data_IF_125290208301
#
_entry.id   IF_125290208301
#
_cell.length_a   1.000
_cell.length_b   1.000
_cell.length_c   1.000
_cell.angle_alpha   90.00
_cell.angle_beta   90.00
_cell.angle_gamma   90.00
#
_symmetry.space_group_name_H-M   'P 1'
#
loop_
_entity.id
_entity.type
_entity.pdbx_description
1 polymer ?
#
# COMPACT_ATOMS: atom_id res chain seq x y z
N UNK A 1 8.71 4.04 -23.78
CA UNK A 1 9.70 5.29 -22.39
C UNK A 1 10.09 4.37 -21.15
N UNK A 2 10.98 4.28 -21.08
CA UNK A 2 11.92 3.01 -19.85
C UNK A 2 12.85 4.09 -19.75
N UNK A 3 13.07 5.16 -18.47
CA UNK A 3 14.15 5.88 -17.60
C UNK A 3 14.87 5.12 -17.35
N UNK A 4 16.37 4.51 -17.85
CA UNK A 4 17.47 4.10 -17.02
C UNK A 4 17.81 5.18 -16.42
N UNK A 5 17.92 4.82 -14.89
CA UNK A 5 18.50 6.03 -13.86
C UNK A 5 20.42 5.44 -13.85
N UNK A 6 20.78 6.26 -14.20
CA UNK A 6 22.45 6.24 -14.40
C UNK A 6 22.91 6.44 -12.64
N UNK A 7 23.58 6.36 -11.79
CA UNK A 7 23.95 6.84 -10.83
C UNK A 7 25.36 7.55 -11.05
N UNK A 8 24.98 8.80 -10.89
CA UNK A 8 26.67 9.96 -10.80
C UNK A 8 27.19 9.47 -9.75
N UNK A 9 28.53 9.51 -9.72
CA UNK A 9 29.38 8.39 -9.26
C UNK A 9 30.19 10.56 -9.08
N UNK A 10 30.16 11.24 -7.71
CA UNK A 10 31.39 11.83 -7.21
C UNK A 10 32.55 11.14 -6.54
N UNK A 11 33.41 11.43 -7.49
CA UNK A 11 34.75 10.78 -7.01
C UNK A 11 35.62 12.37 -6.27
N UNK A 12 36.01 11.71 -4.74
CA UNK A 12 36.99 12.96 -4.04
C UNK A 12 36.96 12.14 -2.35
N UNK A 13 38.17 11.61 -2.73
CA UNK A 13 39.05 11.40 -1.80
C UNK A 13 40.05 12.61 -1.21
N UNK A 14 39.94 12.81 -0.17
CA UNK A 14 41.21 12.99 0.42
C UNK A 14 40.98 12.54 2.00
N UNK A 15 42.67 12.12 2.88
CA UNK A 15 41.79 12.36 4.66
C UNK A 15 42.66 11.49 4.96
N UNK A 16 43.82 11.33 5.45
CA UNK A 16 44.43 10.39 6.45
C UNK A 16 44.30 10.66 7.92
N UNK A 17 44.41 9.15 8.20
CA UNK A 17 44.64 8.57 9.71
C UNK A 17 44.92 9.27 10.80
N UNK A 18 44.01 9.25 11.76
CA UNK A 18 44.56 9.55 13.25
C UNK A 18 44.03 8.50 13.42
N UNK A 19 45.12 7.55 14.19
CA UNK A 19 45.10 6.32 15.30
C UNK A 19 44.97 6.66 16.72
N UNK A 20 43.68 6.78 17.21
CA UNK A 20 42.89 6.50 18.09
C UNK A 20 42.38 5.29 19.03
N UNK A 21 43.07 4.76 19.32
CA UNK A 21 43.05 3.72 20.33
C UNK A 21 42.22 4.01 21.06
N UNK A 22 40.75 3.03 21.35
CA UNK A 22 40.03 3.02 22.30
C UNK A 22 38.83 2.15 22.01
N UNK A 23 39.30 0.94 22.38
CA UNK A 23 38.33 -0.15 22.69
C UNK A 23 36.44 0.21 23.00
N UNK A 24 35.57 -0.31 22.14
CA UNK A 24 34.40 -0.61 22.50
C UNK A 24 33.49 -0.96 21.32
N UNK A 25 32.82 -2.06 21.50
CA UNK A 25 32.15 -2.69 20.07
C UNK A 25 31.21 -2.43 19.63
N UNK A 26 31.12 -0.91 19.13
CA UNK A 26 30.25 -0.13 18.48
C UNK A 26 29.60 -0.96 17.08
N UNK A 27 30.07 -1.77 16.38
CA UNK A 27 30.27 -2.08 15.24
C UNK A 27 29.03 -3.24 15.13
N UNK A 28 28.76 -3.79 15.99
CA UNK A 28 27.16 -5.00 16.21
C UNK A 28 26.34 -4.52 16.37
N UNK A 29 25.42 -3.45 16.52
CA UNK A 29 24.53 -2.94 17.28
C UNK A 29 23.82 -2.64 15.95
N UNK A 30 25.03 -1.84 14.59
CA UNK A 30 23.86 -1.66 13.57
C UNK A 30 23.35 -2.74 12.82
N UNK A 31 23.76 -3.60 12.85
CA UNK A 31 23.34 -5.21 12.36
C UNK A 31 22.11 -5.63 12.74
N UNK A 32 21.11 -4.98 13.84
CA UNK A 32 19.90 -5.40 13.58
C UNK A 32 18.27 -4.55 13.14
N UNK A 33 18.85 -3.43 12.15
CA UNK A 33 17.78 -2.64 12.03
C UNK A 33 16.72 -3.58 10.70
N UNK A 34 17.24 -4.46 10.31
CA UNK A 34 16.38 -4.74 9.05
C UNK A 34 15.14 -5.07 9.41
N UNK A 35 15.19 -5.81 10.28
CA UNK A 35 13.57 -6.31 10.39
C UNK A 35 12.81 -5.34 11.10
N UNK A 36 12.19 -4.09 11.54
CA UNK A 36 11.48 -3.12 11.47
C UNK A 36 10.84 -2.36 10.46
N UNK A 37 10.64 -2.95 9.31
CA UNK A 37 10.57 -2.62 8.11
C UNK A 37 9.37 -3.91 7.77
N UNK A 38 8.48 -4.54 8.44
CA UNK A 38 7.72 -5.23 7.83
C UNK A 38 6.53 -4.07 7.85
N UNK A 39 6.08 -3.34 6.88
CA UNK A 39 4.70 -2.71 6.73
C UNK A 39 3.49 -3.62 6.87
N UNK A 40 2.94 -3.79 8.06
CA UNK A 40 1.81 -4.18 8.54
C UNK A 40 0.36 -3.14 8.12
N UNK A 41 0.35 -3.61 6.59
CA UNK A 41 -1.02 -2.90 5.82
C UNK A 41 -1.97 -3.11 7.12
N UNK A 42 -2.80 -2.34 7.21
CA UNK A 42 -3.89 -2.99 8.32
C UNK A 42 -4.83 -4.30 7.67
N UNK A 43 -4.47 -5.27 7.85
CA UNK A 43 -5.63 -6.21 7.54
C UNK A 43 -6.93 -5.87 8.26
N UNK A 44 -7.77 -5.46 6.89
CA UNK A 44 -9.03 -4.78 7.18
C UNK A 44 -10.04 -5.92 7.56
N UNK A 45 -10.51 -5.63 8.78
CA UNK A 45 -11.53 -6.88 9.67
C UNK A 45 -12.52 -7.25 8.41
N UNK A 46 -12.77 -8.22 8.31
CA UNK A 46 -13.65 -9.04 7.83
C UNK A 46 -15.15 -8.91 7.54
N UNK A 47 -15.53 -7.61 8.54
CA UNK A 47 -16.78 -7.11 8.52
C UNK A 47 -16.86 -5.67 7.81
N UNK A 48 -15.49 -5.25 7.81
CA UNK A 48 -15.78 -3.74 7.00
C UNK A 48 -15.56 -4.05 5.49
N UNK A 49 -14.55 -5.42 4.83
CA UNK A 49 -14.60 -5.62 3.41
C UNK A 49 -16.20 -6.09 3.30
N UNK A 50 -16.84 -6.75 4.08
CA UNK A 50 -18.43 -7.27 4.39
C UNK A 50 -19.06 -6.05 3.33
N UNK A 51 -18.88 -4.91 4.07
CA UNK A 51 -19.73 -3.75 4.11
C UNK A 51 -19.67 -3.04 2.76
N UNK A 52 -18.29 -3.37 2.55
CA UNK A 52 -17.89 -2.37 1.64
C UNK A 52 -18.16 -3.04 -0.38
N UNK A 53 -18.16 -4.63 0.23
CA UNK A 53 -18.94 -5.37 -0.77
C UNK A 53 -20.27 -5.14 -0.76
N UNK A 54 -21.06 -5.32 0.01
CA UNK A 54 -22.62 -4.80 0.32
C UNK A 54 -22.96 -3.72 -0.71
N UNK A 55 -22.01 -2.33 -0.72
CA UNK A 55 -22.34 -1.09 -0.68
C UNK A 55 -21.71 -1.30 -2.50
N UNK A 56 -20.91 -2.51 -2.95
CA UNK A 56 -21.02 -2.29 -4.15
C UNK A 56 -22.18 -3.17 -4.91
N UNK A 57 -22.38 -4.20 -4.56
CA UNK A 57 -23.82 -4.76 -4.66
C UNK A 57 -25.31 -4.02 -5.03
N UNK A 58 -25.52 -3.33 -4.02
CA UNK A 58 -26.60 -2.05 -3.99
C UNK A 58 -26.26 -1.45 -5.25
N UNK A 59 -24.99 -0.91 -5.32
CA UNK A 59 -24.92 0.14 -6.49
C UNK A 59 -24.88 -0.92 -7.90
N UNK A 60 -24.72 -1.93 -7.88
CA UNK A 60 -24.92 -3.08 -9.01
C UNK A 60 -26.08 -3.16 -9.19
N UNK A 61 -26.71 -3.71 -8.56
CA UNK A 61 -28.72 -3.73 -8.00
C UNK A 61 -29.75 -2.46 -8.80
N UNK A 62 -28.82 -1.25 -8.26
CA UNK A 62 -29.80 -0.24 -8.55
C UNK A 62 -28.78 0.11 -10.10
N UNK A 63 -28.22 -0.08 -10.32
CA UNK A 63 -27.93 -0.35 -12.03
C UNK A 63 -28.77 -0.87 -13.14
N UNK A 64 -28.48 -2.60 -12.35
CA UNK A 64 -29.57 -3.48 -13.28
C UNK A 64 -31.30 -2.76 -13.48
N UNK A 65 -31.31 -2.09 -12.20
CA UNK A 65 -33.02 -1.60 -12.72
C UNK A 65 -33.07 -0.76 -13.58
N UNK A 66 -32.12 0.25 -13.63
CA UNK A 66 -31.87 1.45 -14.45
C UNK A 66 -31.98 2.75 -13.83
N UNK A 67 -32.01 4.24 -14.49
CA UNK A 67 -32.18 5.48 -14.14
C UNK A 67 -31.42 6.53 -14.70
N UNK A 68 -31.71 7.67 -14.63
CA UNK A 68 -31.44 9.01 -15.28
C UNK A 68 -29.54 8.89 -15.62
N UNK A 69 -29.22 9.26 -16.54
CA UNK A 69 -28.01 9.43 -17.10
C UNK A 69 -26.96 9.42 -16.04
N UNK A 70 -27.83 10.84 -15.40
CA UNK A 70 -26.64 11.33 -14.29
C UNK A 70 -26.62 10.91 -13.10
N UNK A 71 -27.77 10.14 -12.80
CA UNK A 71 -27.62 8.96 -11.75
C UNK A 71 -26.99 8.01 -12.13
N UNK A 72 -26.89 7.30 -13.10
CA UNK A 72 -25.65 6.06 -13.62
C UNK A 72 -24.27 6.48 -13.51
N UNK A 73 -24.16 7.95 -13.93
CA UNK A 73 -22.65 8.39 -13.77
C UNK A 73 -22.14 8.67 -12.26
N UNK A 74 -23.11 9.41 -11.49
CA UNK A 74 -22.73 9.36 -9.93
C UNK A 74 -22.23 7.82 -9.54
N UNK A 75 -23.52 6.92 -10.08
CA UNK A 75 -23.30 5.43 -9.17
C UNK A 75 -22.02 4.92 -9.48
N UNK A 76 -21.79 5.46 -10.92
CA UNK A 76 -20.17 4.54 -11.42
C UNK A 76 -18.96 5.07 -10.92
N UNK A 77 -18.81 6.48 -10.22
CA UNK A 77 -18.00 7.17 -9.58
C UNK A 77 -18.20 6.69 -8.14
N UNK A 78 -19.37 6.74 -7.36
CA UNK A 78 -19.15 5.63 -5.94
C UNK A 78 -19.22 4.65 -5.97
N UNK A 79 -19.48 3.49 -6.81
CA UNK A 79 -18.36 2.48 -6.91
C UNK A 79 -17.31 2.43 -7.01
N UNK A 80 -16.77 3.23 -8.41
CA UNK A 80 -15.13 3.39 -7.73
C UNK A 80 -14.69 2.94 -6.77
N UNK A 81 -15.24 4.75 -5.71
CA UNK A 81 -14.45 4.84 -5.32
C UNK A 81 -14.41 3.78 -3.81
N UNK A 82 -15.71 3.34 -3.97
CA UNK A 82 -15.95 1.97 -2.64
C UNK A 82 -14.80 1.00 -3.41
N UNK A 83 -14.66 0.49 -4.37
CA UNK A 83 -14.10 -0.76 -5.45
C UNK A 83 -12.10 -0.22 -4.74
N UNK A 84 -11.93 0.94 -4.85
CA UNK A 84 -10.35 1.48 -4.56
C UNK A 84 -10.52 0.99 -3.04
N UNK A 85 -10.94 1.72 -1.98
CA UNK A 85 -11.20 0.99 -1.11
C UNK A 85 -11.11 -0.37 -0.75
N UNK A 86 -12.02 -1.02 -1.46
CA UNK A 86 -12.09 -2.65 -0.95
C UNK A 86 -10.56 -3.11 -1.49
N UNK A 87 -9.71 -2.67 -2.77
CA UNK A 87 -9.08 -3.16 -3.13
C UNK A 87 -7.65 -2.56 -2.22
N UNK A 88 -7.44 -1.26 -1.89
CA UNK A 88 -6.43 -0.79 -0.90
C UNK A 88 -6.82 -1.54 0.44
N UNK A 89 -7.64 -2.03 0.97
CA UNK A 89 -7.78 -3.06 2.50
C UNK A 89 -7.44 -4.09 1.75
N UNK A 90 -6.95 -4.66 0.41
CA UNK A 90 -6.69 -6.14 0.19
C UNK A 90 -7.71 -6.96 0.56
N UNK A 91 -9.33 -6.96 0.32
CA UNK A 91 -9.99 -7.56 1.03
C UNK A 91 -10.53 -8.41 0.19
N UNK A 92 -10.16 -8.64 -1.42
CA UNK A 92 -9.88 -10.20 -2.32
C UNK A 92 -9.27 -11.19 -1.12
N UNK A 93 -8.51 -10.70 0.06
CA UNK A 93 -8.02 -11.93 0.67
C UNK A 93 -8.81 -12.87 1.50
N UNK A 94 -9.81 -12.62 1.93
CA UNK A 94 -11.14 -12.92 2.46
C UNK A 94 -11.89 -13.75 1.61
N UNK A 95 -11.92 -13.68 0.06
CA UNK A 95 -12.55 -14.61 -0.89
C UNK A 95 -14.15 -15.12 -0.62
N UNK A 96 -13.73 -16.47 -0.08
CA UNK A 96 -15.25 -17.06 0.05
C UNK A 96 -16.20 -16.49 1.59
N UNK A 97 -15.48 -16.02 2.30
CA UNK A 97 -15.87 -15.67 3.54
C UNK A 97 -16.61 -14.05 3.50
N UNK A 98 -16.64 -13.57 2.48
CA UNK A 98 -17.43 -12.38 1.75
C UNK A 98 -19.01 -12.94 1.30
N UNK A 99 -19.43 -13.87 1.27
CA UNK A 99 -20.39 -14.40 0.68
C UNK A 99 -21.09 -14.35 1.73
#
# INVERSE_FOLDING_TARGET
MTERYTPCLPAALPGALRRGRRTAPLALLLLLLPALSQGQEPDASLQLCRKLQQQIERLDDRRQHGASASQMDRWKRQRREIKDRFNALRCRHWGNQLR
#
